data_IF_209938848188
#
_entry.id   IF_209938848188
#
_cell.length_a   1.000
_cell.length_b   1.000
_cell.length_c   1.000
_cell.angle_alpha   90.00
_cell.angle_beta   90.00
_cell.angle_gamma   90.00
#
_symmetry.space_group_name_H-M   'P 1'
#
loop_
_entity.id
_entity.type
_entity.pdbx_description
1 polymer ?
#
# COMPACT_ATOMS: atom_id res chain seq x y z
N UNK A 1 38.09 35.38 -3.72
CA UNK A 1 36.49 34.87 -3.18
C UNK A 1 36.78 32.94 -3.89
N UNK A 2 37.40 32.14 -2.60
CA UNK A 2 37.63 30.92 -3.25
C UNK A 2 36.54 30.15 -3.11
N UNK A 3 35.51 29.58 -4.84
CA UNK A 3 35.09 28.94 -5.52
C UNK A 3 34.52 27.43 -4.58
N UNK A 4 35.52 26.87 -3.79
CA UNK A 4 35.54 26.04 -2.77
C UNK A 4 34.96 25.71 -1.48
N UNK A 5 34.62 27.26 -1.36
CA UNK A 5 33.68 27.31 0.26
C UNK A 5 32.35 27.27 -0.21
N UNK A 6 31.67 26.83 -1.30
CA UNK A 6 30.15 26.58 -1.65
C UNK A 6 30.02 25.21 -1.72
N UNK A 7 30.59 24.38 -1.73
CA UNK A 7 30.21 22.88 -1.65
C UNK A 7 29.76 22.40 -0.64
N UNK A 8 29.88 22.31 0.70
CA UNK A 8 29.17 21.44 2.33
C UNK A 8 27.40 21.97 1.61
N UNK A 9 27.40 23.22 1.02
CA UNK A 9 26.04 23.14 1.02
C UNK A 9 25.29 22.58 0.24
N UNK A 10 25.53 21.93 -0.87
CA UNK A 10 24.60 21.55 -1.75
C UNK A 10 24.33 19.80 -1.51
N UNK A 11 25.18 19.29 -0.34
CA UNK A 11 24.85 17.83 -0.06
C UNK A 11 23.80 17.48 0.66
N UNK A 12 22.92 18.36 1.25
CA UNK A 12 21.88 18.41 2.20
C UNK A 12 20.65 18.75 1.70
N UNK A 13 20.39 18.52 0.64
CA UNK A 13 19.44 18.85 -0.10
C UNK A 13 18.65 17.62 -0.72
N UNK A 14 19.62 16.50 -0.78
CA UNK A 14 19.11 15.18 -1.77
C UNK A 14 18.76 13.98 -1.19
N UNK A 15 17.88 14.30 -0.03
CA UNK A 15 17.16 13.06 0.47
C UNK A 15 16.00 13.36 1.20
N UNK A 16 14.72 14.22 0.83
CA UNK A 16 13.63 14.29 1.13
C UNK A 16 12.30 13.58 0.53
N UNK A 17 12.75 11.92 1.04
CA UNK A 17 11.29 10.88 0.67
C UNK A 17 9.96 11.51 1.00
N UNK A 18 9.18 11.56 -0.47
CA UNK A 18 7.79 11.82 0.11
C UNK A 18 7.54 10.31 0.34
N UNK A 19 6.50 10.78 1.58
CA UNK A 19 6.09 9.56 2.53
C UNK A 19 4.31 10.26 2.78
N UNK A 20 3.58 8.99 2.67
CA UNK A 20 2.19 9.20 2.77
C UNK A 20 1.86 8.37 3.67
N UNK A 21 1.61 8.98 4.95
CA UNK A 21 0.24 7.95 6.05
C UNK A 21 -0.93 7.95 5.71
N UNK A 22 -0.95 7.00 5.67
CA UNK A 22 -3.02 6.59 5.48
C UNK A 22 -3.66 4.84 6.36
N UNK A 23 -4.28 4.53 5.75
CA UNK A 23 -5.23 3.43 5.66
C UNK A 23 -5.59 2.39 4.67
N UNK A 24 -5.68 1.83 4.65
CA UNK A 24 -6.04 0.51 3.24
C UNK A 24 -7.74 0.43 4.04
N UNK A 25 -8.68 0.30 2.75
CA UNK A 25 -9.91 -0.10 2.76
C UNK A 25 -10.12 -0.69 1.27
N UNK A 26 -11.42 -1.60 1.69
CA UNK A 26 -11.93 -1.90 0.06
C UNK A 26 -13.11 -0.88 -0.23
N UNK A 27 -12.61 -0.24 -1.44
CA UNK A 27 -13.60 0.42 -2.44
C UNK A 27 -14.54 0.11 -2.98
N UNK A 28 -14.57 -1.41 -3.50
CA UNK A 28 -15.21 -1.88 -4.67
C UNK A 28 -15.10 -3.26 -4.47
N UNK A 29 -16.30 -3.79 -4.59
CA UNK A 29 -16.55 -5.23 -4.81
C UNK A 29 -17.46 -6.04 -5.84
N UNK A 30 -17.20 -6.71 -6.30
CA UNK A 30 -17.89 -7.15 -7.98
C UNK A 30 -17.77 -6.10 -9.04
N UNK A 31 -17.10 -4.81 -8.82
CA UNK A 31 -17.71 -3.13 -9.81
C UNK A 31 -19.09 -2.70 -8.83
N UNK A 32 -19.10 -3.03 -7.89
CA UNK A 32 -20.21 -2.26 -6.46
C UNK A 32 -19.54 -1.35 -5.60
N UNK A 33 -19.52 0.02 -5.35
CA UNK A 33 -18.93 0.55 -4.72
C UNK A 33 -19.13 0.11 -2.95
N UNK A 34 -17.73 -0.18 -2.40
CA UNK A 34 -18.12 -0.70 -1.00
C UNK A 34 -16.92 0.25 -0.25
N UNK A 35 -17.10 0.79 1.06
CA UNK A 35 -16.32 1.10 1.81
C UNK A 35 -16.15 0.29 3.17
N UNK A 36 -15.28 -0.83 3.21
CA UNK A 36 -15.09 -1.42 4.01
C UNK A 36 -13.61 -1.94 4.52
N UNK A 37 -13.15 -1.45 5.74
CA UNK A 37 -11.97 -1.80 6.71
C UNK A 37 -11.35 -2.71 6.53
N UNK A 38 -9.95 -2.92 5.68
CA UNK A 38 -8.99 -3.76 5.96
C UNK A 38 -8.29 -4.10 7.21
N UNK A 39 -7.62 -4.59 7.64
CA UNK A 39 -6.88 -4.80 8.99
C UNK A 39 -5.63 -5.95 8.86
N UNK A 40 -5.18 -5.88 10.21
CA UNK A 40 -4.07 -6.79 9.93
C UNK A 40 -4.16 -8.13 11.40
N UNK A 41 -4.55 -9.58 10.63
CA UNK A 41 -4.54 -10.32 11.37
C UNK A 41 -3.60 -11.54 11.20
N UNK A 42 -2.46 -11.49 12.45
CA UNK A 42 -1.33 -12.29 12.09
C UNK A 42 -0.48 -12.18 10.69
N UNK A 43 -0.26 -10.79 10.95
CA UNK A 43 0.28 -9.93 9.67
C UNK A 43 -0.15 -10.53 8.63
N UNK A 44 -1.16 -11.08 8.04
CA UNK A 44 -2.21 -10.92 6.89
C UNK A 44 -3.13 -9.84 6.82
N UNK A 45 -3.44 -9.22 5.81
CA UNK A 45 -4.39 -8.44 5.47
C UNK A 45 -5.97 -8.95 5.11
N UNK A 46 -6.73 -8.64 6.01
CA UNK A 46 -7.89 -9.13 6.10
C UNK A 46 -9.02 -8.17 5.96
N UNK A 47 -10.21 -8.45 5.19
CA UNK A 47 -11.67 -8.20 5.76
C UNK A 47 -12.14 -8.00 7.19
N UNK A 48 -12.16 -6.74 7.28
CA UNK A 48 -12.24 -6.92 9.17
C UNK A 48 -12.45 -5.14 9.61
N UNK A 49 -13.32 -5.05 11.46
CA UNK A 49 -13.77 -4.19 11.16
C UNK A 49 -12.53 -2.79 11.60
N UNK A 50 -11.30 -3.45 12.28
CA UNK A 50 -10.49 -2.56 12.18
C UNK A 50 -9.44 -2.07 10.95
N UNK A 51 -8.84 -1.12 11.22
CA UNK A 51 -7.86 -0.15 10.24
C UNK A 51 -6.39 -0.64 10.22
N UNK A 52 -6.01 -1.01 9.45
CA UNK A 52 -4.51 -0.94 8.80
C UNK A 52 -3.78 0.53 8.66
N UNK A 53 -2.82 0.74 9.51
CA UNK A 53 -2.18 2.06 9.44
C UNK A 53 -1.01 1.94 8.47
N UNK A 54 -0.41 2.73 7.65
CA UNK A 54 0.48 2.04 6.05
C UNK A 54 1.36 3.72 6.09
N UNK A 55 2.50 3.36 5.95
CA UNK A 55 3.43 4.34 5.24
C UNK A 55 3.89 3.96 3.97
N UNK A 56 3.35 4.83 2.62
CA UNK A 56 3.57 4.77 1.50
C UNK A 56 4.74 5.71 1.05
N UNK A 57 6.05 4.57 0.71
CA UNK A 57 7.36 5.71 0.34
C UNK A 57 7.53 5.45 -1.14
N UNK A 58 6.86 6.47 -1.60
CA UNK A 58 6.64 7.02 -3.29
C UNK A 58 7.70 6.66 -4.19
N UNK A 59 8.99 7.12 -3.78
CA UNK A 59 9.97 6.50 -5.01
C UNK A 59 10.50 4.69 -4.36
N UNK A 60 10.33 4.38 -3.25
CA UNK A 60 10.28 3.14 -3.51
C UNK A 60 9.60 2.45 -3.54
N UNK A 61 7.90 2.58 -3.71
CA UNK A 61 6.47 1.54 -4.06
C UNK A 61 6.73 0.64 -3.22
N UNK A 62 6.82 0.89 -1.76
CA UNK A 62 6.50 0.43 -0.60
C UNK A 62 5.12 0.91 0.01
N UNK A 63 4.96 0.14 0.97
CA UNK A 63 3.46 0.02 1.98
C UNK A 63 4.06 -0.34 3.36
N UNK A 64 5.08 0.36 4.29
CA UNK A 64 5.31 -0.11 5.69
C UNK A 64 4.09 0.12 6.46
N UNK A 65 3.59 -1.02 7.00
CA UNK A 65 2.62 -1.22 8.11
C UNK A 65 3.43 -0.47 9.30
N UNK A 66 2.54 0.85 9.93
CA UNK A 66 3.21 1.30 11.12
C UNK A 66 3.57 0.83 12.48
N UNK A 67 4.62 1.20 12.82
CA UNK A 67 5.60 0.90 14.08
C UNK A 67 5.80 -0.45 14.69
N UNK A 68 5.98 -1.60 13.00
CA UNK A 68 6.81 -2.71 13.42
C UNK A 68 8.14 -2.70 12.56
N UNK A 69 8.29 -1.92 11.35
CA UNK A 69 9.39 -2.20 10.45
C UNK A 69 8.93 -3.35 8.99
N UNK A 70 7.67 -3.67 9.33
CA UNK A 70 7.22 -4.44 8.26
C UNK A 70 6.48 -4.31 6.73
N UNK A 71 6.61 -4.69 5.97
CA UNK A 71 6.15 -4.11 4.90
C UNK A 71 4.85 -4.65 3.99
N UNK A 72 3.97 -4.47 3.53
CA UNK A 72 2.95 -5.29 2.69
C UNK A 72 3.73 -6.01 1.64
N UNK A 73 3.32 -7.32 1.30
CA UNK A 73 3.94 -8.10 0.29
C UNK A 73 2.99 -8.76 -0.05
N UNK A 74 3.17 -8.98 -1.26
CA UNK A 74 2.56 -10.37 -1.93
C UNK A 74 3.28 -11.91 -1.73
N UNK A 75 2.90 -12.21 -0.93
CA UNK A 75 2.90 -13.70 -0.62
C UNK A 75 2.86 -14.83 -0.90
N UNK A 76 2.97 -15.98 -0.72
CA UNK A 76 2.32 -17.74 -1.06
C UNK A 76 1.48 -17.38 -1.89
N UNK A 77 0.52 -18.10 -2.80
CA UNK A 77 0.05 -18.21 -3.10
C UNK A 77 -1.17 -16.30 -4.03
N UNK A 78 -0.45 -15.94 -4.01
CA UNK A 78 -1.28 -14.26 -4.04
C UNK A 78 -1.29 -13.37 -2.57
N UNK A 79 -1.08 -13.90 -1.59
CA UNK A 79 -1.51 -13.73 -0.57
C UNK A 79 -1.09 -12.31 0.25
N UNK A 80 -2.12 -11.05 0.19
CA UNK A 80 -1.26 -10.24 0.96
C UNK A 80 -1.04 -9.91 2.37
N UNK A 81 0.49 -10.43 2.82
CA UNK A 81 0.51 -10.38 4.38
C UNK A 81 1.62 -9.29 4.80
N UNK A 82 2.15 -9.23 5.79
CA UNK A 82 3.53 -8.45 6.49
C UNK A 82 4.50 -9.57 5.82
N UNK A 83 5.65 -8.88 5.24
CA UNK A 83 7.24 -9.29 5.20
C UNK A 83 8.09 -8.70 5.80
N UNK A 84 9.48 -8.90 6.38
CA UNK A 84 10.41 -8.19 6.68
C UNK A 84 11.18 -7.03 5.87
N UNK A 85 10.93 -7.72 4.17
CA UNK A 85 11.83 -7.18 3.04
C UNK A 85 10.92 -6.26 2.56
N UNK A 86 10.82 -4.91 1.90
CA UNK A 86 10.36 -4.14 0.95
C UNK A 86 10.03 -4.77 -0.44
N UNK A 87 8.67 -4.64 -0.76
CA UNK A 87 7.67 -5.11 -1.88
C UNK A 87 7.70 -4.04 -2.51
N UNK A 88 8.61 -3.66 -3.83
CA UNK A 88 8.92 -2.15 -4.60
C UNK A 88 7.48 -2.44 -5.53
N UNK A 89 6.77 -3.49 -5.93
CA UNK A 89 5.64 -3.12 -6.67
C UNK A 89 4.39 -3.08 -6.28
N UNK A 90 4.48 -2.56 -5.37
CA UNK A 90 3.06 -1.15 -5.39
C UNK A 90 2.98 -0.21 -5.71
N UNK A 91 2.80 0.44 -5.98
CA UNK A 91 2.39 2.45 -6.31
C UNK A 91 0.49 2.49 -6.18
N UNK A 92 0.33 3.95 -5.75
CA UNK A 92 -0.53 4.57 -5.75
C UNK A 92 -1.35 5.37 -6.71
N UNK A 93 -2.11 5.65 -6.95
CA UNK A 93 -2.58 6.51 -8.00
C UNK A 93 -2.37 7.93 -7.68
N UNK A 94 -1.94 8.84 -8.39
CA UNK A 94 -1.37 10.10 -7.95
C UNK A 94 -2.31 11.20 -8.55
N UNK A 95 -3.39 10.51 -9.10
CA UNK A 95 -4.00 12.00 -10.06
C UNK A 95 -5.24 11.46 -9.43
N UNK A 96 -6.12 13.17 -9.22
CA UNK A 96 -5.42 14.18 -9.18
C UNK A 96 -4.68 13.94 -7.78
N UNK A 97 -3.96 14.68 -7.92
CA UNK A 97 -2.09 15.14 -6.75
C UNK A 97 -2.99 15.80 -5.45
N UNK A 98 -4.47 16.05 -5.43
CA UNK A 98 -4.80 16.62 -4.01
C UNK A 98 -6.11 15.86 -3.50
N UNK A 99 -6.52 14.02 -4.14
CA UNK A 99 -7.43 13.10 -3.52
C UNK A 99 -6.56 12.83 -2.36
N UNK A 100 -7.69 12.95 -1.24
CA UNK A 100 -7.24 11.80 -0.58
C UNK A 100 -7.69 10.54 -0.38
N UNK A 101 -8.02 9.92 -1.23
CA UNK A 101 -8.09 8.97 -1.57
C UNK A 101 -7.44 7.99 -2.94
N UNK A 102 -6.50 7.36 -3.06
CA UNK A 102 -5.73 6.86 -3.86
C UNK A 102 -5.87 5.18 -4.29
N UNK A 103 -5.60 4.83 -5.56
CA UNK A 103 -5.95 3.44 -5.71
C UNK A 103 -5.10 2.57 -5.53
N UNK A 104 -5.01 1.55 -5.10
CA UNK A 104 -3.79 0.40 -4.61
C UNK A 104 -3.49 0.11 -5.72
N UNK A 105 -2.05 -0.15 -5.94
CA UNK A 105 -2.06 -1.31 -7.43
C UNK A 105 -0.95 -1.93 -6.92
N UNK A 106 -0.73 -3.19 -7.97
CA UNK A 106 0.50 -4.36 -7.92
C UNK A 106 1.15 -4.96 -9.02
N UNK A 107 2.59 -4.09 -9.15
CA UNK A 107 2.57 -4.29 -10.78
C UNK A 107 1.35 -3.82 -11.71
N UNK A 108 1.48 -2.91 -11.47
CA UNK A 108 0.13 -1.69 -12.61
C UNK A 108 -1.45 -2.34 -12.67
N UNK A 109 -1.23 -3.48 -11.91
CA UNK A 109 -2.85 -4.06 -11.94
C UNK A 109 -3.06 -3.48 -10.73
N UNK A 110 -4.74 -3.56 -10.84
CA UNK A 110 -5.20 -2.77 -9.02
C UNK A 110 -6.40 -3.89 -8.83
N UNK A 111 -6.49 -5.12 -9.58
CA UNK A 111 -7.45 -6.35 -9.14
C UNK A 111 -7.06 -7.01 -8.37
N UNK A 112 -7.91 -6.89 -7.14
CA UNK A 112 -7.54 -7.70 -5.87
C UNK A 112 -8.63 -8.62 -6.13
N UNK A 113 -8.76 -9.55 -5.19
CA UNK A 113 -9.40 -10.63 -4.53
C UNK A 113 -9.72 -10.58 -3.37
N UNK A 114 -10.95 -10.91 -2.98
CA UNK A 114 -11.31 -11.12 -1.64
C UNK A 114 -11.63 -12.68 -1.51
N UNK A 115 -11.28 -13.34 -0.77
CA UNK A 115 -11.29 -15.07 -0.54
C UNK A 115 -12.36 -15.77 0.53
N UNK A 116 -12.74 -16.46 0.46
CA UNK A 116 -14.22 -17.22 1.41
C UNK A 116 -13.99 -16.84 3.15
N UNK A 117 -11.99 -17.01 3.04
CA UNK A 117 -11.82 -17.07 4.44
C UNK A 117 -11.23 -15.32 4.78
N UNK A 118 -11.86 -14.39 4.00
CA UNK A 118 -11.64 -12.67 4.52
C UNK A 118 -10.46 -12.23 4.02
N UNK A 119 -9.39 -13.34 3.51
CA UNK A 119 -8.78 -12.58 3.32
C UNK A 119 -7.93 -11.91 1.74
N UNK A 120 -7.35 -10.91 1.41
CA UNK A 120 -7.18 -9.83 0.72
C UNK A 120 -5.78 -10.56 -0.23
N UNK A 121 -6.17 -11.16 -1.25
CA UNK A 121 -4.79 -11.78 -2.49
C UNK A 121 -5.49 -10.86 -3.60
N UNK A 122 -3.86 -11.09 -4.49
CA UNK A 122 -3.38 -11.13 -5.92
C UNK A 122 -3.50 -11.77 -6.48
N UNK A 123 -4.55 -11.67 -7.76
CA UNK A 123 -4.75 -12.68 -8.48
C UNK A 123 -4.52 -14.58 -8.26
N UNK A 124 -5.32 -15.00 -7.41
CA UNK A 124 -5.07 -15.97 -6.65
C UNK A 124 -6.07 -17.39 -6.87
N UNK A 125 -6.87 -16.85 -7.32
CA UNK A 125 -8.03 -18.00 -7.77
C UNK A 125 -8.24 -18.65 -6.44
N UNK A 126 -8.56 -17.78 -5.63
CA UNK A 126 -8.99 -18.87 -4.39
C UNK A 126 -10.58 -19.04 -4.33
N UNK A 127 -10.78 -20.09 -2.81
CA UNK A 127 -12.35 -20.05 -3.58
C UNK A 127 -13.02 -19.31 -2.67
N UNK A 128 -14.60 -19.39 -3.49
CA UNK A 128 -15.26 -17.99 -3.32
C UNK A 128 -14.49 -16.48 -3.63
N UNK A 129 -13.78 -16.37 -4.08
CA UNK A 129 -12.93 -14.78 -4.89
C UNK A 129 -14.01 -14.05 -5.56
N UNK A 130 -14.08 -12.65 -5.15
CA UNK A 130 -14.82 -11.62 -5.20
C UNK A 130 -13.80 -10.60 -6.02
N UNK A 131 -14.15 -10.33 -6.88
CA UNK A 131 -12.26 -8.56 -7.34
C UNK A 131 -12.89 -7.63 -6.61
N UNK A 132 -11.65 -7.24 -6.25
CA UNK A 132 -12.28 -5.80 -5.09
C UNK A 132 -11.36 -5.37 -5.76
N UNK A 133 -11.43 -3.73 -5.49
CA UNK A 133 -10.34 -3.24 -5.41
C UNK A 133 -10.06 -2.30 -3.84
N UNK A 134 -8.99 -2.27 -3.76
CA UNK A 134 -7.87 -1.17 -2.89
C UNK A 134 -7.71 -0.26 -2.79
N UNK A 135 -8.29 0.72 -1.89
CA UNK A 135 -7.70 2.39 -1.39
C UNK A 135 -6.73 2.41 -0.73
N UNK A 136 -6.40 3.52 -0.45
CA UNK A 136 -5.48 3.63 0.72
C UNK A 136 -5.82 5.82 0.45
N UNK A 137 -6.46 5.91 2.21
CA UNK A 137 -6.94 7.38 2.31
C UNK A 137 -5.60 7.76 3.02
N UNK A 138 -5.46 8.91 2.74
CA UNK A 138 -4.24 9.61 3.42
C UNK A 138 -5.27 9.85 5.01
N UNK A 139 -3.88 10.34 5.64
CA UNK A 139 -4.26 10.72 7.13
C UNK A 139 -3.58 11.67 7.64
#
# INVERSE_FOLDING_TARGET
MNLLQILPFIALASASWITFSGVLYISMIDGHTAHQNVGLSNGTLLLQNTTSHFEYYYFGGTLESRGNLSYLVVGPQGKLCLGHLPDRHFSLDMWPINSDHRGVYYYNDRDFELCGDNSVRFQSQCDGARRIQLQFEDI
#
